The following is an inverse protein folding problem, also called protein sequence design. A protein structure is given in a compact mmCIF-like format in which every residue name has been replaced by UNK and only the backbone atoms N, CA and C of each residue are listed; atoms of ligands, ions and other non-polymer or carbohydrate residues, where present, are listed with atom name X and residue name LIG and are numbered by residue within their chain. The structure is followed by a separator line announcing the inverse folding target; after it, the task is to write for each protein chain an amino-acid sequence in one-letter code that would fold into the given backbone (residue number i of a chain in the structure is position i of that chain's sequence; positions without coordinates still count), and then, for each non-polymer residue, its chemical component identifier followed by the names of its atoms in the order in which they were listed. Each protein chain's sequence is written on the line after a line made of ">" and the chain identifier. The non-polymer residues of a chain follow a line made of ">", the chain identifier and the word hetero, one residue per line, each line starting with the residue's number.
data_IF_521861093822
#
_entry.id   IF_521861093822
#
_cell.length_a   1.000
_cell.length_b   1.000
_cell.length_c   1.000
_cell.angle_alpha   90.00
_cell.angle_beta   90.00
_cell.angle_gamma   90.00
#
_symmetry.space_group_name_H-M   'P 1'
#
loop_
_entity.id
_entity.type
_entity.pdbx_description
1 polymer ?
#
# COMPACT_ATOMS: atom_id res chain seq x y z
N UNK A 1 7.09 3.75 -12.50
CA UNK A 1 7.44 2.75 -11.26
C UNK A 1 7.28 4.07 -10.00
N UNK A 2 6.97 3.36 -8.79
CA UNK A 2 6.98 4.81 -7.98
C UNK A 2 7.75 5.01 -7.56
N UNK A 3 8.67 5.77 -7.58
CA UNK A 3 10.11 6.01 -7.26
C UNK A 3 10.26 7.37 -6.76
N UNK A 4 9.46 7.62 -5.65
CA UNK A 4 9.16 8.75 -5.14
C UNK A 4 8.95 9.25 -3.91
N UNK A 5 9.23 10.39 -3.09
CA UNK A 5 8.66 10.72 -1.69
C UNK A 5 7.31 10.78 -1.75
N UNK A 6 6.44 11.10 -2.99
CA UNK A 6 4.62 10.38 -3.24
C UNK A 6 4.56 9.29 -2.52
N UNK A 7 5.00 8.51 -2.65
CA UNK A 7 4.56 6.88 -2.07
C UNK A 7 4.56 6.83 -0.70
N UNK A 8 5.41 7.16 0.04
CA UNK A 8 5.78 7.58 1.46
C UNK A 8 4.30 8.71 1.99
N UNK A 9 4.04 9.63 1.06
CA UNK A 9 3.25 10.84 1.71
C UNK A 9 1.56 9.97 1.28
N UNK A 10 1.84 9.14 0.33
CA UNK A 10 0.32 8.22 0.51
C UNK A 10 0.58 7.26 1.67
N UNK A 11 1.27 6.69 2.21
CA UNK A 11 0.95 5.77 3.21
C UNK A 11 0.60 6.62 4.11
N UNK A 12 1.54 7.91 4.75
CA UNK A 12 0.93 8.71 5.54
C UNK A 12 -0.59 8.92 5.94
N UNK A 13 -1.13 9.72 4.30
CA UNK A 13 -2.13 9.69 4.19
C UNK A 13 -3.08 8.51 4.64
N UNK A 14 -2.77 7.74 4.34
CA UNK A 14 -3.51 5.98 4.35
C UNK A 14 -3.61 5.41 5.73
N UNK A 15 -2.29 5.49 6.42
CA UNK A 15 -2.58 5.11 8.09
C UNK A 15 -3.08 5.66 8.99
N UNK A 16 -4.16 6.48 9.31
CA UNK A 16 -5.14 6.86 9.98
C UNK A 16 -5.94 5.88 9.56
N UNK A 17 -6.10 5.46 8.62
CA UNK A 17 -7.61 4.24 8.10
C UNK A 17 -7.40 2.78 8.49
N UNK A 18 -6.29 2.86 8.85
CA UNK A 18 -5.79 1.06 9.02
C UNK A 18 -6.29 0.64 10.47
N UNK A 19 -6.94 -0.24 10.61
CA UNK A 19 -8.25 -0.70 11.51
C UNK A 19 -9.71 -0.27 11.37
N UNK A 20 -9.95 0.92 10.54
CA UNK A 20 -10.91 1.34 10.44
C UNK A 20 -11.89 0.83 8.84
N UNK A 21 -13.15 0.58 9.59
CA UNK A 21 -14.19 0.00 8.94
C UNK A 21 -14.82 0.19 7.80
N UNK A 22 -14.70 0.10 6.35
CA UNK A 22 -15.56 0.71 4.78
C UNK A 22 -16.60 1.06 5.18
N UNK A 23 -17.01 1.89 5.20
CA UNK A 23 -18.11 2.22 5.34
C UNK A 23 -19.05 2.31 3.71
N UNK A 24 -18.18 2.66 2.83
CA UNK A 24 -18.53 3.13 1.58
C UNK A 24 -17.29 3.16 0.35
N UNK A 25 -17.77 2.48 -0.85
CA UNK A 25 -16.44 2.34 -1.83
C UNK A 25 -17.40 3.04 -3.11
N UNK A 26 -16.64 3.54 -4.00
CA UNK A 26 -16.79 4.13 -4.97
C UNK A 26 -15.79 4.38 -6.17
N UNK A 27 -16.08 4.89 -6.73
CA UNK A 27 -15.05 4.37 -8.27
C UNK A 27 -15.83 3.78 -9.73
N UNK A 28 -14.94 3.73 -10.79
CA UNK A 28 -15.38 2.77 -11.72
C UNK A 28 -14.61 2.00 -12.07
N UNK A 29 -14.04 1.65 -11.59
CA UNK A 29 -12.71 0.65 -11.20
C UNK A 29 -13.85 -1.06 -11.06
N UNK A 30 -13.71 -1.90 -12.60
CA UNK A 30 -14.69 -2.88 -12.61
C UNK A 30 -13.51 -4.35 -12.47
N UNK A 31 -12.42 -4.22 -12.30
CA UNK A 31 -11.38 -5.21 -11.79
C UNK A 31 -11.82 -6.02 -10.58
N UNK A 32 -12.21 -5.38 -9.68
CA UNK A 32 -12.63 -6.28 -8.44
C UNK A 32 -13.77 -5.64 -7.85
N UNK A 33 -14.90 -6.71 -7.87
CA UNK A 33 -16.42 -6.26 -6.78
C UNK A 33 -15.84 -5.12 -5.66
N UNK A 34 -16.21 -3.63 -5.82
CA UNK A 34 -15.95 -2.94 -4.46
C UNK A 34 -16.73 -3.07 -3.60
N UNK A 35 -18.16 -3.85 -4.03
CA UNK A 35 -18.87 -4.34 -3.04
C UNK A 35 -18.40 -4.97 -2.03
N UNK A 36 -17.92 -5.93 -1.94
CA UNK A 36 -17.28 -6.79 -1.20
C UNK A 36 -16.37 -6.41 -0.16
N UNK A 37 -15.65 -5.08 -0.77
CA UNK A 37 -15.34 -4.50 0.51
C UNK A 37 -15.77 -3.56 1.70
N UNK A 38 -16.85 -3.71 1.23
CA UNK A 38 -17.71 -2.69 2.20
C UNK A 38 -17.75 -3.74 3.41
N UNK A 39 -17.94 -2.70 4.60
CA UNK A 39 -17.84 -3.50 6.16
C UNK A 39 -16.07 -4.52 6.08
N UNK A 40 -15.89 -4.64 5.17
CA UNK A 40 -14.44 -4.37 5.57
C UNK A 40 -13.31 -4.08 6.47
N UNK A 41 -12.41 -4.14 7.41
CA UNK A 41 -11.50 -3.73 8.17
C UNK A 41 -10.10 -3.32 7.14
N UNK A 42 -9.61 -1.93 6.95
CA UNK A 42 -8.53 -1.78 6.41
C UNK A 42 -7.31 -2.71 7.24
N UNK A 43 -6.60 -3.83 6.86
CA UNK A 43 -5.70 -4.52 8.18
C UNK A 43 -4.48 -3.61 7.66
N UNK A 44 -3.59 -3.70 6.80
CA UNK A 44 -2.45 -2.93 6.90
C UNK A 44 -2.30 -2.38 5.25
N UNK A 45 -1.38 -1.67 5.61
CA UNK A 45 -0.79 -0.40 4.48
C UNK A 45 0.44 -0.58 4.55
N UNK A 46 0.84 -1.39 3.40
CA UNK A 46 2.46 -2.15 3.14
C UNK A 46 2.84 -0.91 2.14
N UNK A 47 4.33 -0.49 2.06
CA UNK A 47 5.17 0.05 0.81
C UNK A 47 6.28 -0.80 1.18
N UNK A 48 6.15 -1.30 0.01
CA UNK A 48 7.53 -2.36 -0.28
C UNK A 48 8.45 -1.35 -1.16
N UNK A 49 9.59 -1.11 -1.47
CA UNK A 49 10.98 -0.43 -1.52
C UNK A 49 11.55 -1.58 -2.33
N UNK A 50 11.03 -2.56 -3.39
CA UNK A 50 12.07 -3.87 -4.22
C UNK A 50 13.31 -3.38 -4.63
N UNK A 51 13.39 -1.99 -5.02
CA UNK A 51 15.01 -1.40 -4.86
C UNK A 51 15.80 -1.49 -3.87
N UNK A 52 15.47 -0.89 -2.42
CA UNK A 52 15.92 -0.66 -1.33
C UNK A 52 16.31 -2.04 -0.78
N UNK A 53 15.74 -2.68 -1.06
CA UNK A 53 16.01 -4.49 -0.37
C UNK A 53 17.15 -5.23 -1.79
N UNK A 54 16.82 -4.64 -2.44
CA UNK A 54 17.37 -5.11 -3.96
C UNK A 54 19.45 -4.68 -3.47
N UNK A 55 19.18 -3.21 -3.33
CA UNK A 55 20.70 -2.77 -3.13
C UNK A 55 21.45 -3.21 -2.30
N UNK A 56 20.53 -3.64 -1.26
CA UNK A 56 20.67 -4.09 0.21
C UNK A 56 21.45 -5.56 0.19
N UNK A 57 20.67 -6.11 -0.15
CA UNK A 57 20.91 -7.86 -0.77
C UNK A 57 21.85 -8.02 -1.77
N UNK A 58 22.43 -7.01 -2.85
CA UNK A 58 23.61 -6.80 -3.48
C UNK A 58 24.84 -6.48 -2.31
N UNK A 59 24.77 -5.52 -1.49
CA UNK A 59 25.74 -5.15 -0.73
C UNK A 59 25.99 -6.12 0.25
N UNK A 60 24.77 -7.24 0.65
CA UNK A 60 25.63 -8.17 1.26
C UNK A 60 26.29 -9.84 1.02
N UNK A 61 25.71 -9.47 -0.48
CA UNK A 61 26.82 -10.66 -1.63
C UNK A 61 28.31 -10.33 -2.03
N UNK A 62 28.57 -9.01 -1.50
CA UNK A 62 29.80 -8.36 -1.73
C UNK A 62 31.09 -8.73 -0.66
N UNK A 63 30.86 -9.76 0.37
CA UNK A 63 31.61 -9.84 1.28
C UNK A 63 32.38 -11.41 1.84
#
# INVERSE_FOLDING_TARGET
>A
MPEGPSVKRFQLLTAPFVGQVVAKVGGSSRQRNLKDLKAMRLQDSQVSYIYWNWKRFRKGQQK
#
